data_IF_066450025307
#
_entry.id   IF_066450025307
#
_cell.length_a   1.000
_cell.length_b   1.000
_cell.length_c   1.000
_cell.angle_alpha   90.00
_cell.angle_beta   90.00
_cell.angle_gamma   90.00
#
_symmetry.space_group_name_H-M   'P 1'
#
loop_
_entity.id
_entity.type
_entity.pdbx_description
1 polymer ?
#
# COMPACT_ATOMS: atom_id res chain seq x y z
N UNK A 1 1.68 0.36 14.66
CA UNK A 1 0.43 1.44 13.78
C UNK A 1 -0.21 0.58 12.53
N UNK A 2 -1.25 0.96 13.19
CA UNK A 2 -2.45 0.58 11.57
C UNK A 2 -3.30 1.52 10.98
N UNK A 3 -3.30 1.81 10.13
CA UNK A 3 -3.99 3.02 8.88
C UNK A 3 -4.54 2.39 8.05
N UNK A 4 -5.37 2.94 7.25
CA UNK A 4 -6.04 3.01 6.36
C UNK A 4 -6.37 3.72 5.33
N UNK A 5 -5.68 3.68 4.19
CA UNK A 5 -5.97 4.85 2.82
C UNK A 5 -6.67 4.24 2.15
N UNK A 6 -7.22 5.50 1.40
CA UNK A 6 -7.80 5.27 -0.02
C UNK A 6 -7.02 5.24 -0.84
N UNK A 7 -7.26 4.05 -2.09
CA UNK A 7 -6.40 3.80 -3.07
C UNK A 7 -7.65 2.94 -3.98
N UNK A 8 -6.79 3.88 -4.84
CA UNK A 8 -7.63 3.57 -6.58
C UNK A 8 -6.98 2.65 -7.35
N UNK A 9 -7.50 1.71 -7.20
CA UNK A 9 -6.50 0.38 -8.42
C UNK A 9 -7.85 -0.01 -9.62
N UNK A 10 -7.27 -0.13 -10.51
CA UNK A 10 -8.02 -0.45 -12.00
C UNK A 10 -8.47 -2.19 -11.80
N UNK A 11 -7.68 -2.87 -11.11
CA UNK A 11 -8.67 -4.54 -10.96
C UNK A 11 -7.99 -5.30 -10.00
N UNK A 12 -8.28 -6.29 -9.70
CA UNK A 12 -7.98 -6.68 -8.90
C UNK A 12 -6.56 -7.56 -8.55
N UNK A 13 -6.00 -8.26 -9.70
CA UNK A 13 -4.91 -8.45 -10.16
C UNK A 13 -3.77 -7.36 -9.62
N UNK A 14 -4.16 -6.00 -10.35
CA UNK A 14 -3.44 -4.74 -9.94
C UNK A 14 -3.24 -4.89 -8.56
N UNK A 15 -4.52 -5.26 -7.36
CA UNK A 15 -4.64 -4.94 -6.49
C UNK A 15 -4.03 -6.04 -5.54
N UNK A 16 -3.24 -7.41 -6.07
CA UNK A 16 -3.18 -8.27 -5.45
C UNK A 16 -1.83 -7.96 -6.18
N UNK A 17 -1.10 -7.37 -6.99
CA UNK A 17 0.60 -7.50 -7.18
C UNK A 17 1.24 -6.25 -6.51
N UNK A 18 0.26 -4.98 -6.02
CA UNK A 18 0.21 -3.90 -5.01
C UNK A 18 0.74 -4.26 -4.00
N UNK A 19 -0.45 -5.02 -3.07
CA UNK A 19 -0.19 -5.93 -1.76
C UNK A 19 1.11 -6.59 -1.60
N UNK A 20 1.39 -7.68 -2.84
CA UNK A 20 2.49 -8.29 -2.31
C UNK A 20 3.64 -7.67 -2.50
N UNK A 21 3.67 -6.07 -3.30
CA UNK A 21 5.17 -5.38 -3.28
C UNK A 21 5.47 -4.79 -2.00
N UNK A 22 4.11 -4.37 -1.81
CA UNK A 22 4.44 -3.57 -0.12
C UNK A 22 4.83 -4.67 0.97
N UNK A 23 4.28 -5.61 0.73
CA UNK A 23 4.38 -7.11 2.08
C UNK A 23 5.81 -6.93 1.86
N UNK A 24 6.88 -6.97 0.74
CA UNK A 24 7.76 -7.01 0.69
C UNK A 24 8.85 -6.08 1.29
N UNK A 25 8.36 -5.04 1.37
CA UNK A 25 9.42 -3.74 2.02
C UNK A 25 9.60 -3.54 3.38
N UNK A 26 10.89 -3.42 3.41
CA UNK A 26 11.52 -3.86 5.03
C UNK A 26 10.69 -2.16 6.08
N UNK A 27 10.20 -3.02 6.93
CA UNK A 27 9.78 -2.37 8.10
C UNK A 27 8.05 -2.32 8.08
N UNK A 28 7.43 -3.00 7.15
CA UNK A 28 6.24 -3.61 6.77
C UNK A 28 5.83 -4.46 7.62
N UNK A 29 5.13 -4.54 8.59
CA UNK A 29 4.34 -5.65 9.47
C UNK A 29 3.36 -6.60 8.71
N UNK A 30 2.50 -5.41 8.12
CA UNK A 30 1.51 -6.67 7.30
C UNK A 30 0.74 -5.21 6.53
N UNK A 31 0.01 -5.65 5.46
CA UNK A 31 -0.57 -5.14 4.05
C UNK A 31 -1.30 -5.64 3.58
N UNK A 32 -2.44 -4.69 3.37
CA UNK A 32 -3.66 -5.50 2.49
C UNK A 32 -4.27 -4.49 1.50
N UNK A 33 -4.60 -4.52 0.56
CA UNK A 33 -4.92 -3.97 -0.70
C UNK A 33 -6.57 -4.95 -0.97
N UNK A 34 -7.84 -3.95 -0.45
CA UNK A 34 -8.78 -4.22 -0.82
C UNK A 34 -9.37 -3.82 -1.88
N UNK A 35 -9.59 -4.09 -3.26
CA UNK A 35 -10.22 -3.69 -4.75
C UNK A 35 -11.75 -3.20 -4.65
N UNK A 36 -12.36 -4.19 -3.59
CA UNK A 36 -13.68 -4.26 -3.84
C UNK A 36 -13.95 -2.85 -3.10
N UNK A 37 -13.45 -2.05 -1.69
CA UNK A 37 -13.65 -0.88 -1.20
C UNK A 37 -12.60 0.04 -1.37
N UNK A 38 -11.77 -0.02 -2.67
CA UNK A 38 -10.96 0.62 -2.70
C UNK A 38 -9.94 1.10 -1.49
N UNK A 39 -9.65 0.32 -0.62
CA UNK A 39 -8.59 0.48 0.80
C UNK A 39 -7.60 -0.03 0.62
N UNK A 40 -6.31 0.40 1.30
CA UNK A 40 -5.02 0.19 1.64
C UNK A 40 -5.07 0.13 2.91
N UNK A 41 -4.45 -1.15 3.65
CA UNK A 41 -4.05 -1.01 5.00
C UNK A 41 -2.96 -1.26 5.13
N UNK A 42 -2.19 -0.58 6.15
CA UNK A 42 -0.93 -0.67 6.15
C UNK A 42 -0.50 -0.86 7.78
N UNK A 43 0.14 -1.58 8.18
CA UNK A 43 0.73 -1.99 9.51
C UNK A 43 2.17 -1.73 10.02
N UNK A 44 2.71 -0.91 10.27
CA UNK A 44 3.71 -1.06 10.47
C UNK A 44 4.01 0.05 12.04
N UNK A 45 5.54 0.10 12.43
CA UNK A 45 5.88 0.63 13.65
C UNK A 45 5.67 1.73 13.68
N UNK A 46 4.95 2.28 14.82
CA UNK A 46 5.40 4.21 14.71
C UNK A 46 6.13 4.76 14.61
N UNK A 47 7.52 4.53 14.69
CA UNK A 47 9.09 5.03 14.36
C UNK A 47 9.31 5.22 13.01
N UNK A 48 8.57 4.71 12.26
CA UNK A 48 9.12 4.16 10.91
C UNK A 48 8.06 4.27 9.98
N UNK A 49 6.81 4.80 10.15
CA UNK A 49 5.66 4.48 9.79
C UNK A 49 5.80 5.07 8.46
N UNK A 50 6.07 6.63 8.89
CA UNK A 50 5.99 7.70 7.81
C UNK A 50 7.01 7.51 6.64
N UNK A 51 7.98 6.95 6.94
CA UNK A 51 9.33 6.61 6.49
C UNK A 51 8.39 5.11 5.27
N UNK A 52 8.27 4.39 6.06
CA UNK A 52 7.65 3.53 4.95
C UNK A 52 6.75 3.72 4.06
N UNK A 53 5.31 4.88 4.87
CA UNK A 53 4.13 5.10 3.73
C UNK A 53 5.03 5.81 2.89
N UNK A 54 5.92 5.99 2.50
CA UNK A 54 6.71 6.83 1.42
C UNK A 54 7.14 5.76 0.76
N UNK A 55 7.60 4.52 1.19
CA UNK A 55 8.12 3.31 0.29
C UNK A 55 6.98 3.36 -0.37
N UNK A 56 6.04 3.07 0.55
CA UNK A 56 4.97 2.45 -0.09
C UNK A 56 4.07 3.20 -1.49
N UNK A 57 4.50 4.09 -1.37
CA UNK A 57 3.76 5.19 -2.70
C UNK A 57 4.96 5.48 -3.41
N UNK A 58 5.84 4.85 -3.49
CA UNK A 58 7.26 4.51 -4.20
C UNK A 58 6.71 3.60 -5.25
N UNK A 59 6.85 2.63 -3.91
CA UNK A 59 6.68 1.57 -4.91
C UNK A 59 5.22 0.74 -5.82
N UNK A 60 4.01 1.90 -5.43
CA UNK A 60 3.01 1.39 -5.49
C UNK A 60 2.81 2.68 -6.89
N UNK A 61 2.90 3.71 -7.29
CA UNK A 61 3.75 4.58 -8.49
C UNK A 61 4.79 3.26 -9.28
N UNK A 62 5.78 3.25 -8.74
CA UNK A 62 7.02 1.68 -9.96
C UNK A 62 5.77 0.52 -10.35
N UNK A 63 5.23 0.25 -9.73
CA UNK A 63 4.52 -0.77 -9.91
C UNK A 63 3.23 -0.70 -10.82
N UNK A 64 2.20 0.17 -10.43
CA UNK A 64 0.99 0.38 -10.80
C UNK A 64 0.97 1.88 -10.97
N UNK A 65 1.42 2.58 -12.19
CA UNK A 65 1.45 4.39 -12.16
C UNK A 65 0.15 5.01 -12.33
N UNK A 66 -0.83 3.99 -12.87
CA UNK A 66 -2.31 4.35 -12.62
C UNK A 66 -2.65 4.35 -11.26
N UNK A 67 -2.62 3.41 -10.12
CA UNK A 67 -2.69 4.15 -8.74
C UNK A 67 -2.41 4.90 -8.16
N UNK A 68 -3.42 5.20 -7.40
CA UNK A 68 -3.60 6.58 -6.68
C UNK A 68 -3.52 6.13 -5.19
N UNK A 69 -2.37 6.66 -4.13
CA UNK A 69 -2.69 6.22 -2.91
C UNK A 69 -2.87 8.38 -2.20
N UNK A 70 -4.19 7.68 -1.48
CA UNK A 70 -4.79 8.95 -0.48
C UNK A 70 -4.12 8.80 0.78
N UNK A 71 -3.37 9.98 0.96
CA UNK A 71 -2.54 10.01 2.90
C UNK A 71 -3.02 10.91 3.41
#
# INVERSE_FOLDING_TARGET
>A
MKKKFNCEVDCANCAAKLEDAIKKLDGVDDAKVNFLTQKLTLVAADEIFESVLEEVIKTGKKIEPDTVIEV
#
